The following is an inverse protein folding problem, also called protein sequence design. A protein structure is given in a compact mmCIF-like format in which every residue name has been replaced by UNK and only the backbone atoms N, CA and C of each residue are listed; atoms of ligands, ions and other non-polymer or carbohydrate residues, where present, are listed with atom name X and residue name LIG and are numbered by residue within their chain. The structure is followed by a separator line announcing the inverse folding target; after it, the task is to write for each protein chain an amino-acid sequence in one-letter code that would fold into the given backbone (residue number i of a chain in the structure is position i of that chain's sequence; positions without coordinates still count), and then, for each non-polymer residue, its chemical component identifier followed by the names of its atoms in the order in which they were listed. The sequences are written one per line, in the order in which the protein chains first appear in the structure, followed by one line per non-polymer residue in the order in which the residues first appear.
data_IF_643773771685
#
_entry.id   IF_643773771685
#
_cell.length_a   1.000
_cell.length_b   1.000
_cell.length_c   1.000
_cell.angle_alpha   90.00
_cell.angle_beta   90.00
_cell.angle_gamma   90.00
#
_symmetry.space_group_name_H-M   'P 1'
#
loop_
_entity.id
_entity.type
_entity.pdbx_description
1 polymer ?
#
# COMPACT_ATOMS: atom_id res chain seq x y z
N UNK A 1 2.10 -10.70 -13.95
CA UNK A 1 2.63 -8.97 -14.31
C UNK A 1 1.74 -8.68 -13.77
N UNK A 2 1.61 -7.37 -12.87
CA UNK A 2 0.43 -6.45 -12.50
C UNK A 2 0.14 -5.53 -13.74
N UNK A 3 -1.11 -5.12 -13.54
CA UNK A 3 -1.88 -4.25 -14.59
C UNK A 3 -1.54 -3.27 -14.47
N UNK A 4 -1.58 -2.29 -15.24
CA UNK A 4 -0.85 -0.59 -15.03
C UNK A 4 -2.09 0.25 -14.21
N UNK A 5 -3.31 -0.54 -13.92
CA UNK A 5 -4.00 0.00 -12.95
C UNK A 5 -3.35 -0.29 -11.10
N UNK A 6 -3.28 -1.38 -10.98
CA UNK A 6 -2.38 -1.81 -9.90
C UNK A 6 -0.82 -1.21 -9.93
N UNK A 7 -0.28 -1.02 -10.61
CA UNK A 7 1.05 0.07 -10.54
C UNK A 7 0.29 1.26 -10.24
N UNK A 8 -0.47 2.11 -10.93
CA UNK A 8 -0.75 3.38 -10.40
C UNK A 8 -1.73 3.37 -9.19
N UNK A 9 -1.98 2.15 -8.89
CA UNK A 9 -2.77 2.45 -6.91
C UNK A 9 -1.29 2.01 -6.31
N UNK A 10 -0.38 1.31 -6.57
CA UNK A 10 1.35 1.37 -5.82
C UNK A 10 1.61 2.60 -5.59
N UNK A 11 1.36 3.40 -6.31
CA UNK A 11 2.23 4.66 -6.61
C UNK A 11 1.14 5.55 -5.94
N UNK A 12 0.15 5.44 -5.65
CA UNK A 12 -0.63 6.50 -5.12
C UNK A 12 -0.85 6.07 -3.54
N UNK A 13 -0.83 4.73 -3.33
CA UNK A 13 -0.51 3.96 -2.17
C UNK A 13 0.63 4.68 -1.46
N UNK A 14 1.70 4.90 -2.18
CA UNK A 14 2.66 5.34 -1.78
C UNK A 14 3.06 7.09 -1.49
N UNK A 15 2.37 7.73 -2.41
CA UNK A 15 2.11 9.27 -2.11
C UNK A 15 0.79 9.57 -0.99
N UNK A 16 0.13 8.38 -0.29
CA UNK A 16 -0.57 8.84 1.24
C UNK A 16 0.14 9.30 2.34
N UNK A 17 1.81 8.99 2.06
CA UNK A 17 2.70 9.37 3.03
C UNK A 17 2.78 10.63 3.39
N UNK A 18 2.22 11.84 3.35
CA UNK A 18 2.90 13.18 3.20
C UNK A 18 3.59 13.51 4.58
N UNK A 19 2.92 13.29 5.71
CA UNK A 19 3.02 13.33 6.83
C UNK A 19 4.88 12.80 7.66
N UNK A 20 4.97 12.04 6.89
CA UNK A 20 6.22 10.77 7.34
C UNK A 20 6.92 10.96 6.05
N UNK A 21 7.05 11.36 4.78
CA UNK A 21 7.99 10.99 3.98
C UNK A 21 8.14 12.80 3.65
N UNK A 22 9.50 13.36 3.36
CA UNK A 22 10.20 14.18 2.72
C UNK A 22 9.87 14.13 1.03
N UNK A 23 9.69 15.36 0.98
CA UNK A 23 9.31 15.95 -0.49
C UNK A 23 9.94 15.11 -1.78
N UNK A 24 11.29 15.52 -1.44
CA UNK A 24 12.17 14.36 -2.49
C UNK A 24 12.14 13.13 -2.03
N UNK A 25 11.98 12.29 -1.17
CA UNK A 25 11.36 10.68 -1.64
C UNK A 25 9.88 10.69 -1.80
N UNK A 26 9.07 11.83 -2.78
CA UNK A 26 7.57 11.37 -2.34
C UNK A 26 7.56 10.67 -3.81
N UNK A 27 6.32 9.74 -3.85
CA UNK A 27 6.16 8.82 -5.23
C UNK A 27 5.42 9.81 -5.93
N UNK A 28 5.77 9.80 -7.62
CA UNK A 28 4.87 10.37 -8.57
C UNK A 28 3.79 10.15 -8.95
N UNK A 29 2.66 11.11 -9.04
CA UNK A 29 1.41 11.11 -9.10
C UNK A 29 1.66 10.23 -10.95
N UNK A 30 0.60 9.47 -10.52
CA UNK A 30 0.60 8.65 -11.94
C UNK A 30 -0.11 9.06 -13.31
N UNK A 31 0.19 9.14 -14.38
CA UNK A 31 0.00 9.59 -15.75
C UNK A 31 -1.64 9.35 -15.79
N UNK A 32 -2.01 10.29 -15.94
CA UNK A 32 -3.74 10.73 -15.95
C UNK A 32 -4.71 10.51 -14.77
N UNK A 33 -4.05 10.66 -14.04
CA UNK A 33 -4.20 10.95 -12.37
C UNK A 33 -4.35 12.54 -12.24
N UNK A 34 -5.50 13.05 -11.14
CA UNK A 34 -4.98 14.42 -10.24
C UNK A 34 -5.48 14.05 -9.13
N UNK A 35 -4.78 14.40 -8.24
CA UNK A 35 -5.09 14.68 -6.88
C UNK A 35 -6.55 15.39 -6.84
N UNK A 36 -7.84 14.99 -5.83
CA UNK A 36 -9.19 15.83 -5.95
C UNK A 36 -8.48 16.76 -4.95
N UNK A 37 -8.97 18.14 -5.24
CA UNK A 37 -8.76 19.12 -4.20
C UNK A 37 -9.10 19.36 -3.17
N UNK A 38 -8.45 19.58 -1.94
CA UNK A 38 -8.49 19.13 -0.88
C UNK A 38 -8.73 18.20 -0.22
N UNK A 39 -8.28 16.78 -0.81
CA UNK A 39 -8.88 15.64 -0.04
C UNK A 39 -7.57 14.90 0.72
N UNK A 40 -6.25 15.54 0.63
CA UNK A 40 -5.75 15.31 1.46
C UNK A 40 -6.06 15.56 3.39
N UNK A 41 -5.54 14.83 3.99
CA UNK A 41 -6.66 14.93 5.95
C UNK A 41 -5.45 14.22 6.07
N UNK A 42 -5.42 14.64 7.55
CA UNK A 42 -4.62 13.95 8.40
C UNK A 42 -5.38 14.38 9.93
N UNK A 43 -5.36 12.93 10.97
CA UNK A 43 -5.82 13.39 12.38
C UNK A 43 -4.83 12.81 13.21
N UNK A 44 -4.90 13.31 14.51
CA UNK A 44 -4.60 12.80 15.69
C UNK A 44 -4.34 11.63 16.37
N UNK A 45 -4.81 10.80 15.72
CA UNK A 45 -5.10 8.95 15.49
C UNK A 45 -3.92 8.56 14.68
N UNK A 46 -3.68 9.57 13.79
CA UNK A 46 -2.54 9.08 12.86
C UNK A 46 -3.36 8.83 11.60
N UNK A 47 -4.28 8.41 11.65
CA UNK A 47 -4.89 8.83 10.34
C UNK A 47 -4.49 9.31 9.40
N UNK A 48 -4.42 8.64 8.14
CA UNK A 48 -4.05 9.89 7.06
C UNK A 48 -4.51 9.11 5.41
N UNK A 49 -4.60 10.15 5.06
CA UNK A 49 -5.53 9.83 3.53
C UNK A 49 -5.60 10.52 2.26
N UNK A 50 -6.00 10.55 0.68
CA UNK A 50 -5.93 11.22 -0.11
C UNK A 50 -6.61 10.12 -0.85
N UNK A 51 -7.00 11.47 -1.91
CA UNK A 51 -7.92 11.04 -2.94
C UNK A 51 -8.03 11.45 -4.07
N UNK A 52 -7.45 10.23 -5.14
CA UNK A 52 -6.96 10.40 -6.73
C UNK A 52 -8.42 10.63 -7.64
N UNK A 53 -8.48 11.17 -8.36
CA UNK A 53 -9.50 10.92 -9.94
C UNK A 53 -8.98 11.12 -11.22
N UNK A 54 -9.68 10.01 -11.98
CA UNK A 54 -9.29 9.72 -13.73
C UNK A 54 -11.28 9.84 -14.34
N UNK A 55 -11.35 11.18 -14.33
CA UNK A 55 -12.58 11.06 -14.74
C UNK A 55 -13.53 10.54 -13.86
N UNK A 56 -14.80 9.69 -13.84
CA UNK A 56 -15.55 9.34 -13.02
C UNK A 56 -15.00 7.91 -11.85
N UNK A 57 -13.65 7.91 -11.67
CA UNK A 57 -13.50 7.08 -11.12
C UNK A 57 -12.66 7.47 -10.17
N UNK A 58 -13.03 7.28 -9.02
CA UNK A 58 -12.00 7.70 -8.11
C UNK A 58 -11.01 6.61 -6.82
N UNK A 59 -9.58 6.77 -6.72
CA UNK A 59 -8.93 6.32 -5.99
C UNK A 59 -8.78 6.73 -4.14
N UNK A 60 -9.85 5.97 -3.10
CA UNK A 60 -8.90 6.55 -1.95
C UNK A 60 -7.70 6.04 -1.46
N UNK A 61 -6.57 6.58 -1.12
CA UNK A 61 -5.72 5.62 -0.12
C UNK A 61 -5.07 6.59 0.83
N UNK A 62 -5.13 5.21 1.46
CA UNK A 62 -4.62 5.55 2.96
C UNK A 62 -3.45 5.11 3.26
N UNK A 63 -2.65 5.81 4.09
CA UNK A 63 -1.48 5.69 4.39
C UNK A 63 -1.35 4.56 5.56
N UNK A 64 -0.12 4.02 5.76
CA UNK A 64 0.08 3.36 6.90
C UNK A 64 1.18 3.93 8.09
N UNK A 65 1.30 3.39 8.77
CA UNK A 65 2.05 3.77 10.29
C UNK A 65 3.38 4.07 9.69
N UNK A 66 3.94 5.40 10.58
CA UNK A 66 5.73 4.95 10.43
C UNK A 66 5.97 4.27 11.21
N UNK A 67 7.21 3.12 10.83
CA UNK A 67 7.47 2.01 11.17
C UNK A 67 8.89 1.72 11.93
N UNK A 68 9.34 3.16 11.97
CA UNK A 68 10.64 3.69 13.13
C UNK A 68 11.14 2.48 14.29
N UNK A 69 10.00 1.68 14.79
CA UNK A 69 10.32 1.39 15.99
C UNK A 69 10.21 -0.48 16.41
N UNK A 70 10.72 -0.91 15.20
CA UNK A 70 10.55 -2.27 14.77
C UNK A 70 11.64 -2.63 15.82
N UNK A 71 12.07 -2.41 17.10
CA UNK A 71 13.12 -3.40 18.11
C UNK A 71 12.87 -4.16 18.20
N UNK A 72 13.22 -5.48 18.52
CA UNK A 72 12.88 -7.00 18.94
C UNK A 72 12.39 -7.04 19.63
N UNK A 73 11.89 -6.28 20.74
CA UNK A 73 10.61 -6.21 21.97
C UNK A 73 9.28 -6.21 21.04
N UNK A 74 9.62 -5.43 19.79
CA UNK A 74 8.01 -4.83 18.67
C UNK A 74 7.51 -6.64 18.99
N UNK A 75 8.27 -7.37 18.21
CA UNK A 75 7.61 -8.55 17.23
C UNK A 75 7.36 -9.97 18.89
N UNK A 76 8.12 -9.60 20.34
CA UNK A 76 7.38 -10.78 20.97
C UNK A 76 6.83 -10.09 22.34
N UNK A 77 6.68 -8.71 22.18
CA UNK A 77 5.74 -7.91 23.53
C UNK A 77 4.61 -7.38 23.26
N UNK A 78 4.41 -6.51 21.81
CA UNK A 78 3.17 -5.88 21.52
C UNK A 78 2.21 -6.48 20.48
N UNK A 79 2.39 -7.71 19.83
CA UNK A 79 0.97 -8.42 19.06
C UNK A 79 0.15 -8.18 19.49
N UNK A 80 -0.32 -7.70 20.81
CA UNK A 80 -1.97 -7.70 21.41
C UNK A 80 -2.33 -6.17 20.85
N UNK A 81 -1.75 -4.93 20.38
CA UNK A 81 -1.74 -4.13 20.15
C UNK A 81 -1.93 -4.46 18.55
N UNK A 82 -0.70 -4.99 17.89
CA UNK A 82 0.18 -4.91 16.31
C UNK A 82 -1.07 -5.18 15.70
N UNK A 83 -2.35 -5.60 15.82
CA UNK A 83 -3.51 -5.63 15.12
C UNK A 83 -5.21 -5.50 15.68
N UNK A 84 -4.66 -4.65 17.02
CA UNK A 84 -6.42 -4.78 17.63
C UNK A 84 -6.39 -3.77 17.45
N UNK A 85 -7.59 -3.61 16.25
CA UNK A 85 -8.40 -2.09 15.87
C UNK A 85 -8.14 -0.85 16.05
N UNK A 86 -6.99 -0.25 15.40
CA UNK A 86 -7.47 0.98 15.31
C UNK A 86 -8.29 1.84 15.40
N UNK A 87 -9.60 1.79 16.36
CA UNK A 87 -10.68 1.98 16.15
C UNK A 87 -10.87 2.73 15.33
N UNK A 88 -10.04 4.24 15.89
CA UNK A 88 -10.54 5.55 15.18
C UNK A 88 -10.02 5.26 14.00
N UNK A 89 -8.87 5.40 13.04
CA UNK A 89 -8.22 5.20 12.06
C UNK A 89 -9.26 4.27 11.17
N UNK A 90 -9.74 2.87 11.53
CA UNK A 90 -10.84 2.56 10.60
C UNK A 90 -12.60 3.31 10.68
N UNK A 91 -13.08 3.84 11.77
CA UNK A 91 -14.40 5.02 11.99
C UNK A 91 -13.94 5.96 10.73
N UNK A 92 -12.59 6.89 10.73
CA UNK A 92 -11.84 7.78 10.26
C UNK A 92 -11.69 7.02 9.19
N UNK A 93 -11.06 6.05 8.71
CA UNK A 93 -11.39 5.40 7.05
C UNK A 93 -13.12 5.44 6.33
N UNK A 94 -13.84 5.16 7.01
CA UNK A 94 -15.10 4.95 6.64
C UNK A 94 -16.05 6.19 6.90
N UNK A 95 -15.87 6.95 7.53
CA UNK A 95 -16.22 8.36 7.17
C UNK A 95 -15.67 9.13 5.96
N UNK A 96 -13.96 9.24 5.93
CA UNK A 96 -13.83 9.64 5.07
C UNK A 96 -14.31 9.26 3.60
N UNK A 97 -14.71 7.74 3.36
CA UNK A 97 -15.19 7.51 2.06
C UNK A 97 -16.43 7.74 2.33
N UNK A 98 -17.69 8.03 2.99
CA UNK A 98 -18.48 8.45 2.71
C UNK A 98 -18.92 10.12 2.64
N UNK A 99 -17.54 10.56 3.05
CA UNK A 99 -17.68 12.07 2.46
C UNK A 99 -17.25 12.42 1.46
N UNK A 100 -16.23 11.35 0.68
CA UNK A 100 -15.81 11.59 -0.69
C UNK A 100 -16.99 10.84 -1.61
N UNK A 101 -17.52 10.03 -1.03
CA UNK A 101 -19.19 9.29 -2.01
C UNK A 101 -20.19 10.13 -2.27
N UNK A 102 -19.97 11.56 -0.83
CA UNK A 102 -20.96 12.00 -1.00
C UNK A 102 -21.08 13.37 -2.10
N UNK A 103 -19.60 13.72 -1.80
CA UNK A 103 -18.97 14.88 -2.65
C UNK A 103 -19.29 14.71 -3.77
N UNK A 104 -19.18 13.02 -4.58
CA UNK A 104 -18.80 13.10 -5.92
C UNK A 104 -19.89 12.10 -6.29
N UNK A 105 -20.98 12.22 -6.25
CA UNK A 105 -22.56 11.75 -6.95
C UNK A 105 -22.05 10.69 -8.15
N UNK A 106 -22.16 9.17 -8.07
CA UNK A 106 -21.96 8.82 -9.51
C UNK A 106 -20.76 8.07 -9.76
N UNK A 107 -19.84 8.87 -9.19
CA UNK A 107 -18.62 8.08 -9.21
C UNK A 107 -18.33 6.72 -8.96
N UNK A 108 -17.15 5.99 -9.37
CA UNK A 108 -16.91 4.57 -8.76
C UNK A 108 -15.58 4.57 -8.46
N UNK A 109 -15.49 4.47 -7.03
CA UNK A 109 -14.68 4.39 -5.78
C UNK A 109 -14.27 3.25 -5.30
N UNK A 110 -12.49 3.07 -5.73
CA UNK A 110 -12.36 2.01 -4.62
C UNK A 110 -11.10 2.59 -3.91
N UNK A 111 -10.21 1.39 -3.31
CA UNK A 111 -9.25 1.68 -2.00
C UNK A 111 -8.05 1.41 -2.53
N UNK A 112 -7.20 1.88 -1.98
CA UNK A 112 -5.54 1.44 -1.64
C UNK A 112 -4.75 1.77 -0.47
N UNK A 113 -3.39 1.22 -0.61
CA UNK A 113 -2.84 1.22 0.68
C UNK A 113 -1.92 0.44 1.06
N UNK A 114 -0.92 0.88 1.71
CA UNK A 114 0.48 0.44 2.10
C UNK A 114 0.25 -0.16 3.36
N UNK A 115 0.67 -1.26 4.16
CA UNK A 115 0.97 -1.74 5.36
C UNK A 115 -0.41 -1.43 6.17
N UNK A 116 -0.59 -0.83 7.27
CA UNK A 116 -1.97 -0.42 8.08
C UNK A 116 -2.72 0.06 6.75
N UNK A 117 -2.40 1.06 6.31
CA UNK A 117 -3.23 1.57 5.20
C UNK A 117 -3.89 0.74 4.24
N UNK A 118 -3.25 -0.56 3.73
CA UNK A 118 -3.55 -1.72 2.99
C UNK A 118 -4.72 -2.41 3.55
N UNK A 119 -4.79 -2.96 4.86
CA UNK A 119 -5.22 -3.12 6.11
C UNK A 119 -6.71 -2.60 5.69
N UNK A 120 -6.77 -0.94 5.81
CA UNK A 120 -7.53 -0.21 6.01
C UNK A 120 -8.33 -0.26 4.78
N UNK A 121 -7.90 -0.28 3.80
CA UNK A 121 -7.97 0.04 2.02
C UNK A 121 -9.18 -1.35 2.04
N UNK A 122 -8.65 -2.48 2.37
CA UNK A 122 -9.06 -3.91 1.96
C UNK A 122 -10.43 -4.17 2.98
N UNK A 123 -10.71 -3.72 4.47
CA UNK A 123 -11.69 -3.77 4.92
C UNK A 123 -12.77 -2.90 4.60
N UNK A 124 -12.40 -1.44 4.10
CA UNK A 124 -13.26 -0.76 3.48
C UNK A 124 -13.88 -1.17 2.28
N UNK A 125 -13.15 -2.29 1.39
CA UNK A 125 -13.24 -2.94 0.24
C UNK A 125 -14.64 -4.05 0.50
N UNK A 126 -14.40 -4.67 1.83
CA UNK A 126 -15.37 -5.76 2.20
C UNK A 126 -16.51 -5.27 2.68
N UNK A 127 -16.54 -3.63 4.07
CA UNK A 127 -17.24 -3.64 4.78
C UNK A 127 -18.15 -2.85 3.58
N UNK A 128 -17.50 -1.70 2.25
CA UNK A 128 -18.97 -1.35 1.28
C UNK A 128 -18.78 -2.14 -0.22
N UNK A 129 -18.29 -3.35 -0.14
CA UNK A 129 -18.12 -4.29 -1.25
C UNK A 129 -17.78 -3.29 -2.95
N UNK A 130 -16.80 -3.15 -2.24
CA UNK A 130 -15.95 -2.19 -3.39
C UNK A 130 -14.42 -2.73 -3.41
N UNK A 131 -14.08 -2.57 -4.59
CA UNK A 131 -12.21 -3.12 -5.05
C UNK A 131 -11.72 -2.57 -4.23
N UNK A 132 -10.55 -3.27 -3.89
CA UNK A 132 -9.20 -2.45 -3.26
C UNK A 132 -8.02 -3.10 -3.84
N UNK A 133 -6.56 -2.41 -4.00
CA UNK A 133 -5.78 -2.56 -4.33
C UNK A 133 -4.69 -2.25 -3.34
N UNK A 134 -3.92 -3.37 -2.51
CA UNK A 134 -3.14 -3.55 -1.17
C UNK A 134 -2.10 -3.43 -1.45
N UNK A 135 -0.95 -3.11 -1.04
CA UNK A 135 0.31 -3.71 -1.00
C UNK A 135 0.77 -4.45 0.63
N UNK A 136 2.29 -5.13 0.94
CA UNK A 136 2.13 -5.75 2.07
C UNK A 136 0.81 -5.36 3.18
N UNK A 137 -0.23 -6.17 3.02
CA UNK A 137 -1.19 -5.72 3.19
C UNK A 137 -1.23 -6.37 5.11
N UNK A 138 -1.58 -5.14 6.30
CA UNK A 138 -1.59 -5.33 7.24
C UNK A 138 -2.84 -6.40 7.77
N UNK A 139 -2.63 -7.69 8.49
CA UNK A 139 -3.36 -8.98 8.44
C UNK A 139 -4.81 -8.71 9.43
N UNK A 140 -5.71 -7.63 8.89
CA UNK A 140 -6.81 -7.70 9.57
C UNK A 140 -8.05 -8.10 8.97
N UNK A 141 -8.07 -9.81 8.87
CA UNK A 141 -9.34 -11.14 8.14
C UNK A 141 -10.09 -10.75 9.47
N UNK A 142 -9.68 -10.83 10.70
CA UNK A 142 -10.08 -10.94 11.83
C UNK A 142 -11.55 -10.01 12.14
N UNK A 143 -11.05 -8.53 11.52
CA UNK A 143 -11.70 -7.24 11.60
C UNK A 143 -13.11 -7.31 10.88
N UNK A 144 -12.99 -8.15 9.68
CA UNK A 144 -13.60 -8.08 8.57
C UNK A 144 -15.05 -9.12 9.44
N UNK A 145 -15.61 -8.39 10.12
CA UNK A 145 -16.63 -9.18 11.30
C UNK A 145 -18.16 -8.39 11.45
N UNK A 146 -19.32 -8.52 12.03
CA UNK A 146 -20.42 -8.11 12.32
C UNK A 146 -20.23 -6.52 13.46
N UNK A 147 -19.76 -7.67 14.72
CA UNK A 147 -19.00 -6.36 15.54
C UNK A 147 -18.59 -4.93 14.99
N UNK A 148 -17.41 -5.16 14.02
CA UNK A 148 -16.79 -4.03 13.81
C UNK A 148 -17.90 -3.34 13.17
N UNK A 149 -18.83 -4.25 11.73
CA UNK A 149 -19.41 -3.52 10.69
C UNK A 149 -20.37 -2.50 11.68
N UNK A 150 -21.18 -3.25 13.06
CA UNK A 150 -22.08 -2.35 13.94
C UNK A 150 -21.47 -1.28 14.88
N UNK A 151 -20.15 -1.92 15.50
CA UNK A 151 -19.29 -0.16 15.49
C UNK A 151 -18.90 0.65 14.51
N UNK A 152 -18.80 0.51 13.55
CA UNK A 152 -18.78 1.49 12.48
C UNK A 152 -20.21 2.19 11.71
N UNK A 153 -21.52 1.65 11.71
CA UNK A 153 -22.52 2.19 11.89
C UNK A 153 -23.00 2.92 13.19
N UNK A 154 -22.17 2.49 14.51
CA UNK A 154 -22.49 3.24 15.45
C UNK A 154 -21.86 4.70 15.10
N UNK A 155 -20.61 4.43 15.51
CA UNK A 155 -19.64 5.72 15.32
C UNK A 155 -20.22 6.56 13.63
N UNK A 156 -20.27 6.14 12.87
CA UNK A 156 -21.13 7.33 11.70
C UNK A 156 -22.23 7.71 11.79
N UNK A 157 -23.24 7.30 12.66
CA UNK A 157 -24.34 7.77 13.61
C UNK A 157 -23.77 8.69 14.40
N UNK A 158 -22.91 8.92 14.91
CA UNK A 158 -22.34 10.32 15.59
C UNK A 158 -21.82 11.29 14.53
N UNK A 159 -21.56 11.08 13.68
CA UNK A 159 -20.98 12.44 12.99
C UNK A 159 -21.95 12.32 12.15
N UNK A 160 -23.21 11.95 12.14
CA UNK A 160 -24.36 12.61 11.40
C UNK A 160 -25.14 11.56 10.45
N UNK A 161 -24.93 10.73 10.23
CA UNK A 161 -25.32 9.66 9.46
C UNK A 161 -26.10 8.85 9.98
N UNK A 162 -27.49 9.08 9.73
CA UNK A 162 -27.96 8.40 10.81
C UNK A 162 -28.81 6.86 9.86
N UNK A 163 -28.84 5.85 11.07
CA UNK A 163 -29.28 4.69 10.49
C UNK A 163 -30.03 4.67 9.03
N UNK A 164 -31.12 5.11 8.99
CA UNK A 164 -32.10 5.46 7.76
C UNK A 164 -31.29 6.22 6.43
N UNK A 165 -30.61 7.24 6.75
CA UNK A 165 -29.60 7.42 5.43
C UNK A 165 -28.30 6.87 5.47
N UNK A 166 -27.44 6.17 6.21
CA UNK A 166 -27.01 5.53 5.75
C UNK A 166 -27.53 4.05 5.06
N UNK A 167 -28.81 3.28 5.22
CA UNK A 167 -29.06 2.22 4.61
C UNK A 167 -29.64 2.52 3.04
N UNK A 168 -29.54 4.15 2.89
CA UNK A 168 -30.05 4.61 1.40
C UNK A 168 -29.30 4.79 0.77
N UNK A 169 -27.70 5.21 1.34
CA UNK A 169 -26.64 5.27 0.92
C UNK A 169 -25.53 4.78 0.65
N UNK A 170 -25.63 3.88 1.58
CA UNK A 170 -24.48 2.60 1.44
C UNK A 170 -25.51 1.52 2.00
N UNK A 171 -26.19 1.02 1.35
CA UNK A 171 -27.26 -0.23 1.55
C UNK A 171 -26.37 -1.63 1.95
N UNK A 172 -24.72 -1.71 0.58
CA UNK A 172 -23.87 -2.36 1.23
C UNK A 172 -23.31 -2.74 2.73
N UNK A 173 -23.50 -1.88 3.42
CA UNK A 173 -22.32 -1.70 4.55
C UNK A 173 -23.16 -2.57 5.70
N UNK A 174 -25.09 -2.61 5.64
CA UNK A 174 -25.81 -3.30 6.22
C UNK A 174 -26.48 -4.75 5.61
N UNK A 175 -25.86 -5.26 4.89
CA UNK A 175 -25.85 -6.60 3.97
C UNK A 175 -24.68 -7.15 4.48
N UNK A 176 -23.40 -6.32 4.85
CA UNK A 176 -22.40 -7.02 4.95
C UNK A 176 -22.49 -8.62 6.15
N UNK A 177 -22.35 -9.63 5.70
CA UNK A 177 -21.86 -11.07 6.33
C UNK A 177 -21.27 -11.85 6.42
N UNK A 178 -20.15 -11.70 7.04
CA UNK A 178 -19.08 -12.73 6.70
C UNK A 178 -19.30 -14.08 6.36
N UNK A 179 -20.15 -14.78 6.76
CA UNK A 179 -20.60 -16.06 6.49
C UNK A 179 -21.67 -16.16 5.30
N UNK A 180 -21.77 -15.21 4.74
CA UNK A 180 -22.86 -15.29 3.23
C UNK A 180 -22.41 -16.33 2.51
N UNK A 181 -21.14 -16.18 1.98
CA UNK A 181 -21.05 -17.10 1.06
C UNK A 181 -20.81 -18.36 1.24
N UNK A 182 -20.81 -18.59 2.50
CA UNK A 182 -21.45 -20.49 2.74
C UNK A 182 -22.61 -20.53 2.26
N UNK A 183 -23.47 -19.61 1.78
CA UNK A 183 -24.75 -20.48 1.38
C UNK A 183 -24.60 -19.85 0.31
N UNK A 184 -24.20 -18.63 -0.16
CA UNK A 184 -24.23 -18.19 -1.73
C UNK A 184 -22.77 -17.43 -2.08
N UNK A 185 -22.29 -18.21 -2.88
CA UNK A 185 -20.26 -17.93 -3.54
C UNK A 185 -20.83 -16.63 -3.84
N UNK A 186 -21.73 -15.68 -4.02
CA UNK A 186 -21.89 -14.71 -5.10
C UNK A 186 -21.93 -13.39 -4.06
N UNK A 187 -21.55 -13.61 -2.64
CA UNK A 187 -21.98 -12.97 -1.88
C UNK A 187 -20.55 -12.96 -1.19
N UNK A 188 -19.73 -13.42 -1.43
CA UNK A 188 -18.14 -13.00 -0.90
C UNK A 188 -17.56 -12.09 -1.77
N UNK A 189 -17.08 -10.84 -0.31
CA UNK A 189 -16.53 -9.79 -0.76
C UNK A 189 -15.31 -9.74 -1.30
N UNK A 190 -14.54 -10.56 -0.82
CA UNK A 190 -13.01 -11.20 -1.03
C UNK A 190 -12.50 -10.92 -2.48
N UNK A 191 -12.92 -11.41 -3.43
CA UNK A 191 -12.86 -11.23 -4.58
C UNK A 191 -12.87 -9.93 -5.11
N UNK A 192 -13.22 -8.73 -4.49
CA UNK A 192 -13.19 -7.63 -4.59
C UNK A 192 -11.55 -6.68 -4.38
N UNK A 193 -10.83 -8.01 -3.26
CA UNK A 193 -9.93 -7.76 -3.04
C UNK A 193 -8.78 -8.14 -3.58
N UNK A 194 -7.48 -7.62 -4.44
CA UNK A 194 -6.36 -7.82 -4.89
C UNK A 194 -5.31 -7.76 -3.70
N UNK A 195 -4.10 -8.14 -3.33
CA UNK A 195 -2.66 -7.42 -2.96
C UNK A 195 -1.93 -8.03 -3.40
N UNK A 196 -0.70 -7.69 -3.09
CA UNK A 196 1.00 -8.17 -3.28
C UNK A 196 1.59 -7.93 -2.39
N UNK A 197 2.59 -8.50 -2.01
CA UNK A 197 3.17 -8.28 -1.01
C UNK A 197 4.81 -8.81 -0.58
N UNK A 198 5.83 -8.52 -0.70
CA UNK A 198 7.37 -9.19 -0.89
C UNK A 198 7.63 -10.26 -0.16
N UNK A 199 8.32 -11.08 -0.58
CA UNK A 199 8.40 -12.75 0.39
C UNK A 199 9.25 -12.40 1.03
N UNK A 200 9.23 -12.50 2.41
CA UNK A 200 10.05 -12.37 3.59
C UNK A 200 9.82 -11.34 3.98
N UNK A 201 8.82 -9.79 3.52
CA UNK A 201 8.73 -8.91 4.35
C UNK A 201 7.95 -9.44 5.96
N UNK A 202 7.81 -8.29 6.96
CA UNK A 202 7.63 -8.40 8.21
C UNK A 202 6.67 -9.14 8.78
N UNK A 203 5.26 -8.59 8.13
CA UNK A 203 3.86 -8.70 8.07
C UNK A 203 3.79 -10.21 7.61
N UNK A 204 4.59 -11.07 6.73
CA UNK A 204 4.16 -12.01 5.50
C UNK A 204 4.55 -13.10 7.41
N UNK A 205 5.24 -12.40 8.25
CA UNK A 205 5.00 -13.79 9.68
C UNK A 205 4.35 -13.74 10.23
N UNK A 206 3.41 -12.55 10.37
CA UNK A 206 1.55 -12.59 11.16
C UNK A 206 0.32 -13.36 10.21
N UNK A 207 1.04 -13.25 8.82
CA UNK A 207 -0.49 -13.57 8.01
C UNK A 207 -1.29 -15.20 8.20
N UNK A 208 -0.50 -16.14 8.68
CA UNK A 208 -0.54 -17.08 8.98
C UNK A 208 -1.75 -17.51 11.03
N UNK A 209 -1.06 -16.06 11.51
CA UNK A 209 -2.30 -16.23 12.97
C UNK A 209 -3.15 -15.07 12.86
N UNK A 210 -3.39 -14.06 11.55
CA UNK A 210 -4.13 -13.01 11.87
C UNK A 210 -5.02 -12.98 10.54
N UNK A 211 -4.14 -13.54 9.37
CA UNK A 211 -5.24 -13.55 8.11
C UNK A 211 -5.26 -12.05 7.37
N UNK A 212 -5.21 -12.16 6.02
CA UNK A 212 -4.98 -11.16 5.19
C UNK A 212 -6.66 -11.44 4.33
N UNK A 213 -6.91 -10.08 3.99
CA UNK A 213 -8.31 -10.10 3.03
C UNK A 213 -7.92 -10.01 1.70
N UNK A 214 -8.55 -10.94 0.97
CA UNK A 214 -8.35 -10.96 -0.61
C UNK A 214 -7.19 -11.65 -1.05
N UNK A 215 -7.10 -11.95 -2.46
CA UNK A 215 -6.60 -12.88 -3.09
C UNK A 215 -4.82 -12.05 -2.81
N UNK A 216 -4.08 -12.56 -2.27
CA UNK A 216 -2.79 -12.09 -2.59
C UNK A 216 -1.38 -12.62 -3.13
N UNK A 217 -0.58 -11.97 -4.13
CA UNK A 217 0.38 -11.72 -5.17
C UNK A 217 1.70 -12.24 -4.55
N UNK A 218 2.06 -13.38 -3.79
CA UNK A 218 3.54 -12.91 -3.28
C UNK A 218 4.82 -12.79 -4.69
N UNK A 219 5.57 -11.48 -4.36
CA UNK A 219 6.51 -10.76 -5.09
C UNK A 219 7.55 -12.13 -4.64
N UNK A 220 7.78 -13.31 -5.20
CA UNK A 220 9.40 -13.67 -4.88
C UNK A 220 10.71 -13.25 -5.17
N UNK A 221 11.55 -13.78 -3.79
CA UNK A 221 13.14 -12.83 -4.35
C UNK A 221 13.95 -13.59 -3.44
N UNK A 222 15.43 -13.71 -4.09
CA UNK A 222 16.18 -14.53 -3.08
C UNK A 222 17.44 -13.61 -2.62
N UNK A 223 17.36 -12.51 -1.72
CA UNK A 223 18.08 -11.58 -1.59
C UNK A 223 18.58 -12.33 -0.11
N UNK A 224 20.01 -11.81 0.21
CA UNK A 224 20.73 -12.54 1.57
C UNK A 224 21.55 -11.45 1.72
N UNK A 225 21.47 -11.48 3.39
CA UNK A 225 22.40 -10.07 4.06
C UNK A 225 21.69 -8.76 4.09
N UNK A 226 20.17 -8.93 4.60
CA UNK A 226 19.03 -8.22 4.69
C UNK A 226 18.60 -8.35 6.19
N UNK A 227 18.06 -7.36 7.05
CA UNK A 227 17.62 -6.89 8.49
C UNK A 227 17.06 -8.67 8.14
N UNK A 228 17.11 -9.01 9.58
CA UNK A 228 16.60 -10.76 9.97
C UNK A 228 15.21 -10.52 9.82
N UNK A 229 14.47 -9.37 10.59
CA UNK A 229 12.90 -9.08 10.55
C UNK A 229 12.25 -8.87 9.27
N UNK A 230 12.77 -8.12 8.36
CA UNK A 230 12.24 -8.49 7.21
C UNK A 230 11.89 -6.93 6.75
N UNK A 231 12.12 -5.78 7.36
CA UNK A 231 11.87 -4.30 7.75
C UNK A 231 12.28 -3.76 6.02
N UNK A 232 13.20 -4.17 5.65
CA UNK A 232 14.63 -3.98 4.57
C UNK A 232 13.06 -4.31 3.63
N UNK A 233 12.29 -5.53 3.43
CA UNK A 233 11.34 -5.70 2.17
C UNK A 233 10.21 -5.67 2.31
N UNK A 234 10.11 -4.95 3.61
CA UNK A 234 8.47 -3.86 3.92
C UNK A 234 8.58 -2.26 3.44
N UNK A 235 8.92 -2.57 1.81
CA UNK A 235 9.29 -1.19 1.34
C UNK A 235 8.40 -0.87 -0.18
N UNK A 236 7.33 0.13 0.48
CA UNK A 236 6.65 0.59 -0.95
C UNK A 236 7.36 1.02 -2.10
N UNK A 237 8.53 1.22 -1.94
CA UNK A 237 9.25 1.77 -3.08
C UNK A 237 9.84 0.88 -3.05
N UNK A 238 10.32 -0.49 -3.07
CA UNK A 238 10.75 -1.55 -3.58
C UNK A 238 9.63 -2.84 -4.14
N UNK A 239 8.56 -2.74 -2.98
CA UNK A 239 7.05 -3.38 -4.10
C UNK A 239 7.05 -2.91 -5.36
N UNK A 240 6.92 -1.46 -5.11
CA UNK A 240 6.19 -0.44 -6.24
C UNK A 240 7.43 -1.02 -7.82
N UNK A 241 8.42 -0.78 -7.48
CA UNK A 241 9.86 -1.23 -8.42
C UNK A 241 9.34 -2.94 -9.02
N UNK A 242 9.18 -4.02 -7.89
CA UNK A 242 9.31 -4.99 -8.50
C UNK A 242 7.81 -5.11 -9.26
N UNK A 243 6.79 -4.45 -8.87
CA UNK A 243 5.43 -4.56 -9.78
C UNK A 243 5.75 -3.99 -10.96
N UNK A 244 6.29 -2.68 -11.37
CA UNK A 244 6.34 -1.99 -12.31
C UNK A 244 7.51 -3.12 -13.45
N UNK A 245 8.84 -3.55 -12.95
CA UNK A 245 9.60 -4.37 -13.09
C UNK A 245 9.97 -6.07 -12.81
N UNK A 246 9.19 -6.45 -13.34
CA UNK A 246 9.48 -7.86 -13.43
C UNK A 246 10.96 -8.50 -13.41
N UNK A 247 11.69 -7.79 -14.51
CA UNK A 247 12.99 -8.34 -14.47
C UNK A 247 13.57 -7.52 -13.28
N UNK A 248 13.59 -6.77 -12.86
CA UNK A 248 14.41 -6.14 -11.80
C UNK A 248 14.08 -7.18 -10.45
N UNK A 249 12.74 -7.28 -10.15
CA UNK A 249 12.65 -8.81 -9.50
C UNK A 249 13.62 -9.69 -9.48
N UNK A 250 13.27 -10.09 -10.80
CA UNK A 250 14.28 -11.80 -11.05
C UNK A 250 15.35 -11.51 -10.94
N UNK A 251 16.62 -10.58 -11.06
CA UNK A 251 17.43 -10.02 -10.92
C UNK A 251 17.97 -10.74 -9.02
N UNK A 252 17.02 -10.47 -8.61
CA UNK A 252 17.29 -11.03 -6.87
C UNK A 252 17.81 -12.14 -6.72
N UNK A 253 17.32 -13.38 -7.53
CA UNK A 253 17.64 -14.73 -7.44
C UNK A 253 19.28 -14.73 -8.49
N UNK A 254 19.56 -13.76 -9.44
CA UNK A 254 21.11 -13.98 -9.46
C UNK A 254 22.26 -13.04 -9.09
N UNK A 255 21.51 -12.45 -8.14
CA UNK A 255 22.51 -10.93 -7.41
C UNK A 255 21.91 -11.16 -6.40
N UNK A 256 22.08 -11.61 -5.09
CA UNK A 256 21.53 -12.37 -3.94
C UNK A 256 21.96 -10.73 -2.94
N UNK A 257 22.70 -10.64 -3.04
CA UNK A 257 23.04 -8.99 -2.13
C UNK A 257 23.41 -7.82 -2.65
N UNK A 258 22.42 -7.68 -3.59
CA UNK A 258 21.75 -7.05 -5.01
C UNK A 258 21.11 -5.31 -3.38
N UNK A 259 19.72 -6.42 -2.89
CA UNK A 259 19.00 -5.50 -1.62
C UNK A 259 19.53 -5.35 -0.65
N UNK A 260 20.93 -5.85 -0.39
CA UNK A 260 21.83 -6.08 1.01
C UNK A 260 22.09 -4.53 0.31
N UNK A 261 22.94 -4.17 -0.20
CA UNK A 261 23.48 -3.15 -1.47
C UNK A 261 22.57 -1.57 -1.31
N UNK A 262 21.34 -2.21 -1.70
CA UNK A 262 20.72 -0.95 -1.96
C UNK A 262 20.03 -0.46 -0.29
N UNK A 263 19.68 -1.34 0.55
CA UNK A 263 19.39 -0.74 1.81
C UNK A 263 20.44 -0.65 2.36
N UNK A 264 21.72 -0.41 2.23
CA UNK A 264 22.55 0.07 3.20
C UNK A 264 23.37 1.78 3.33
N UNK A 265 23.03 2.02 4.28
CA UNK A 265 23.15 3.70 4.82
C UNK A 265 24.18 3.94 4.26
N UNK A 266 25.47 3.21 4.36
CA UNK A 266 27.12 3.54 3.57
C UNK A 266 26.60 3.54 2.40
N UNK A 267 26.10 3.43 1.49
CA UNK A 267 25.77 3.45 0.67
C UNK A 267 24.67 3.63 -0.14
N UNK A 268 23.34 3.56 -0.06
CA UNK A 268 22.67 3.67 -1.05
C UNK A 268 21.20 4.18 -0.76
N UNK A 269 21.35 3.88 0.75
CA UNK A 269 19.88 3.79 1.48
C UNK A 269 19.74 5.34 2.10
N UNK A 270 18.80 5.87 2.18
CA UNK A 270 18.62 7.20 3.15
C UNK A 270 17.20 6.97 3.57
N UNK A 271 17.08 7.53 4.58
CA UNK A 271 16.14 7.55 5.51
C UNK A 271 14.52 8.19 4.59
N UNK A 272 14.06 8.01 4.28
CA UNK A 272 12.72 8.80 3.14
C UNK A 272 11.81 9.94 4.32
N UNK A 273 12.04 9.49 5.73
CA UNK A 273 11.41 10.37 6.39
C UNK A 273 12.08 11.25 7.31
N UNK A 274 13.18 11.02 6.84
CA UNK A 274 13.80 12.40 7.30
C UNK A 274 13.65 13.91 6.70
N UNK A 275 12.74 14.53 7.19
CA UNK A 275 12.04 16.20 7.00
C UNK A 275 12.71 17.48 7.59
N UNK A 276 14.25 16.85 8.22
CA UNK A 276 14.97 17.58 8.86
C UNK A 276 16.20 18.13 7.80
N UNK A 277 16.57 17.01 7.34
CA UNK A 277 17.69 17.45 6.70
C UNK A 277 17.38 16.21 5.55
N UNK A 278 16.32 16.32 4.42
CA UNK A 278 16.07 15.00 3.62
C UNK A 278 17.29 14.97 2.79
N UNK A 279 17.52 13.62 2.29
CA UNK A 279 18.23 13.08 1.63
C UNK A 279 17.97 12.17 0.96
N UNK A 280 18.23 12.24 -0.67
CA UNK A 280 17.57 11.22 -1.52
C UNK A 280 17.71 10.39 -1.43
N UNK A 281 16.75 9.23 -1.29
CA UNK A 281 16.80 7.78 -1.15
C UNK A 281 17.14 7.19 -2.44
N UNK A 282 17.73 6.26 -2.94
CA UNK A 282 18.12 5.65 -4.16
C UNK A 282 16.93 5.16 -4.98
N UNK A 283 15.96 4.10 -4.13
CA UNK A 283 14.61 3.65 -4.64
C UNK A 283 14.12 5.02 -5.18
N UNK A 284 13.41 5.31 -4.24
CA UNK A 284 12.78 6.76 -4.95
C UNK A 284 13.13 7.40 -5.47
N UNK A 285 14.36 7.97 -5.95
CA UNK A 285 15.21 8.39 -7.18
C UNK A 285 14.78 7.45 -8.13
N UNK A 286 15.04 5.86 -8.23
CA UNK A 286 14.20 5.45 -9.90
C UNK A 286 13.31 5.39 -10.00
N UNK A 287 12.25 5.01 -8.46
CA UNK A 287 10.75 5.32 -9.18
C UNK A 287 10.34 6.85 -9.71
N UNK A 288 10.68 7.76 -9.01
CA UNK A 288 10.46 9.02 -9.51
C UNK A 288 11.05 9.35 -10.71
N UNK A 289 12.09 9.01 -11.27
CA UNK A 289 12.44 8.93 -12.86
C UNK A 289 11.91 8.10 -13.70
N UNK A 290 11.51 7.10 -13.43
CA UNK A 290 10.60 5.49 -13.67
C UNK A 290 9.33 6.27 -14.32
N UNK A 291 8.72 7.30 -13.39
CA UNK A 291 7.57 7.90 -14.08
C UNK A 291 7.33 9.18 -14.28
N UNK A 292 8.24 9.80 -13.64
CA UNK A 292 8.31 11.32 -14.41
C UNK A 292 7.64 12.03 -12.82
N UNK A 293 8.11 13.36 -12.40
CA UNK A 293 7.61 14.19 -11.18
C UNK A 293 6.75 15.18 -11.91
N UNK A 294 5.09 15.10 -12.18
CA UNK A 294 4.59 16.85 -12.65
C UNK A 294 5.22 17.78 -11.89
N UNK A 295 5.25 18.89 -12.80
CA UNK A 295 5.67 20.11 -12.80
C UNK A 295 7.77 20.22 -12.28
N UNK A 296 8.34 19.06 -12.17
CA UNK A 296 9.33 18.67 -12.20
C UNK A 296 10.72 18.57 -13.49
N UNK A 297 10.00 16.71 -13.73
CA UNK A 297 10.72 16.66 -15.06
C UNK A 297 10.03 15.48 -15.70
N UNK A 298 10.20 14.96 -16.50
CA UNK A 298 9.50 13.87 -17.19
C UNK A 298 10.07 12.34 -17.25
N UNK A 299 9.46 11.45 -17.22
CA UNK A 299 9.80 10.20 -17.01
C UNK A 299 11.21 9.65 -18.04
N UNK A 300 11.99 9.43 -17.89
CA UNK A 300 12.92 8.82 -17.92
C UNK A 300 13.25 7.38 -18.19
N UNK A 301 12.19 6.75 -17.66
CA UNK A 301 12.98 4.89 -17.28
C UNK A 301 13.90 4.17 -16.81
N UNK A 302 14.26 5.31 -16.33
CA UNK A 302 15.46 5.08 -15.28
C UNK A 302 15.63 4.11 -14.34
N UNK A 303 14.28 3.18 -13.84
CA UNK A 303 14.35 1.82 -13.35
C UNK A 303 14.81 1.00 -14.37
N UNK A 304 13.97 1.11 -16.00
CA UNK A 304 14.43 0.20 -16.64
C UNK A 304 16.25 -0.15 -17.10
N UNK A 305 16.24 1.00 -17.20
CA UNK A 305 17.93 1.41 -17.65
C UNK A 305 18.55 0.37 -16.56
N UNK A 306 18.68 0.88 -15.33
CA UNK A 306 19.24 0.08 -13.69
C UNK A 306 19.20 -0.80 -14.02
N UNK A 307 18.24 -2.31 -14.53
CA UNK A 307 17.34 -3.04 -14.50
C UNK A 307 18.46 -3.95 -15.56
N UNK A 308 18.30 -3.01 -16.82
CA UNK A 308 19.46 -3.26 -17.92
C UNK A 308 20.83 -3.87 -18.01
N UNK A 309 21.51 -2.88 -16.84
CA UNK A 309 22.42 -2.42 -16.31
C UNK A 309 23.00 -3.90 -15.70
N UNK A 310 22.05 -3.46 -14.49
CA UNK A 310 22.69 -4.89 -13.32
C UNK A 310 22.10 -6.57 -14.31
N UNK A 311 21.46 -6.80 -15.18
CA UNK A 311 21.62 -7.69 -16.12
C UNK A 311 22.68 -8.13 -16.94
N UNK A 312 23.32 -7.19 -17.11
CA UNK A 312 24.92 -7.04 -17.98
C UNK A 312 25.80 -7.50 -16.94
N UNK A 313 25.76 -7.51 -15.64
CA UNK A 313 26.21 -7.66 -14.16
C UNK A 313 26.13 -9.17 -14.23
N UNK A 314 24.60 -9.48 -14.40
CA UNK A 314 24.21 -10.82 -13.81
C UNK A 314 24.44 -12.15 -14.92
N UNK A 315 25.32 -11.70 -16.20
CA UNK A 315 25.39 -12.70 -17.22
C UNK A 315 26.50 -13.28 -16.66
N UNK A 316 26.40 -14.64 -17.27
CA UNK A 316 27.50 -15.67 -16.81
C UNK A 316 29.05 -15.42 -17.68
N UNK A 317 30.07 -14.82 -16.52
CA UNK A 317 31.22 -14.09 -17.13
C UNK A 317 31.46 -12.70 -16.66
N UNK A 318 30.27 -12.26 -16.17
CA UNK A 318 30.18 -11.08 -15.73
C UNK A 318 30.43 -9.25 -17.02
N UNK A 319 30.54 -8.09 -16.43
CA UNK A 319 31.24 -7.42 -17.56
C UNK A 319 32.57 -7.89 -18.14
N UNK A 320 32.56 -8.11 -19.63
CA UNK A 320 33.66 -8.44 -20.68
C UNK A 320 34.07 -7.62 -21.52
N UNK A 321 35.05 -6.97 -21.80
CA UNK A 321 35.38 -5.47 -22.81
C UNK A 321 34.84 -5.49 -23.86
N UNK A 322 33.79 -6.38 -24.29
CA UNK A 322 33.50 -7.04 -25.38
C UNK A 322 32.05 -6.63 -25.17
N UNK A 323 31.33 -6.47 -23.95
CA UNK A 323 29.95 -6.11 -23.74
C UNK A 323 29.38 -4.88 -24.17
N UNK A 324 29.56 -4.34 -25.53
CA UNK A 324 28.89 -3.65 -26.17
C UNK A 324 27.38 -2.82 -26.03
#
# INVERSE_FOLDING_TARGET
MATQFEIDNALMAGMAYRSTRADINRFPLPQGWSEIPLSYVTLPSGFEAVSFQRGSEIIISYSGTDFTDFTGDWIKANIPLAFGFSSDQLREAALYYLQVKEANPGATISFTGHSLGGGLAALMGVFFDRPAVTFDQAPFAAAASIAVRDDLIGYLNTKGYTTPSLMAFVPELFSYDPYASDTDPTLDRLHNITGYFVQGEILQALQPALGVLGFQSMLAQNSTGLDFLGKDLHSQTLLTAFLENDAFRAITFKLPELLKMVFDEALYARDPSDKVNPQRNFLDHLIRHQFGVTGSFAADAMLDRFTSDLQKVAQDGGFTLTNT
#
